data_IF_756347362623
#
_entry.id   IF_756347362623
#
_cell.length_a   1.000
_cell.length_b   1.000
_cell.length_c   1.000
_cell.angle_alpha   90.00
_cell.angle_beta   90.00
_cell.angle_gamma   90.00
#
_symmetry.space_group_name_H-M   'P 1'
#
loop_
_entity.id
_entity.type
_entity.pdbx_description
1 polymer ?
#
# COMPACT_ATOMS: atom_id res chain seq x y z
N UNK A 1 9.91 -26.84 5.90
CA UNK A 1 9.21 -25.30 5.96
C UNK A 1 9.34 -24.76 4.76
N UNK A 2 8.54 -24.18 4.82
CA UNK A 2 8.35 -23.23 3.55
C UNK A 2 7.58 -21.67 3.56
N UNK A 3 8.51 -20.73 2.51
CA UNK A 3 7.94 -19.66 2.86
C UNK A 3 6.66 -19.54 2.11
N UNK A 4 5.47 -19.10 2.50
CA UNK A 4 4.08 -18.99 2.07
C UNK A 4 4.15 -17.22 1.75
N UNK A 5 4.72 -16.38 2.55
CA UNK A 5 4.14 -15.02 2.28
C UNK A 5 5.15 -13.85 2.70
N UNK A 6 5.53 -13.04 2.20
CA UNK A 6 6.13 -12.09 3.13
C UNK A 6 5.75 -10.46 2.75
N UNK A 7 6.51 -10.11 3.82
CA UNK A 7 5.88 -8.14 4.09
C UNK A 7 6.85 -7.28 4.48
N UNK A 8 7.38 -6.20 3.53
CA UNK A 8 8.42 -5.56 3.64
C UNK A 8 8.23 -4.07 3.91
N UNK A 9 8.53 -3.21 4.74
CA UNK A 9 8.21 -2.09 5.35
C UNK A 9 10.18 -1.70 5.78
N UNK A 10 10.33 0.07 5.52
CA UNK A 10 11.13 0.40 6.09
C UNK A 10 10.46 1.89 7.10
N UNK A 11 11.34 2.25 7.90
CA UNK A 11 11.12 3.48 8.44
C UNK A 11 11.51 4.63 7.81
N UNK A 12 10.58 5.36 7.69
CA UNK A 12 10.95 7.09 7.40
C UNK A 12 10.86 7.71 8.23
N UNK A 13 10.98 9.36 7.72
CA UNK A 13 10.13 10.54 7.96
C UNK A 13 9.22 10.85 6.89
N UNK A 14 8.13 11.02 7.15
CA UNK A 14 7.24 10.69 5.98
C UNK A 14 6.86 12.54 5.52
N UNK A 15 7.14 13.04 6.52
CA UNK A 15 7.19 14.57 6.00
C UNK A 15 8.16 15.09 4.85
N UNK A 16 8.83 14.04 4.69
CA UNK A 16 10.19 14.02 3.51
C UNK A 16 9.64 14.23 2.21
N UNK A 17 8.03 13.07 2.44
CA UNK A 17 7.42 12.27 1.48
C UNK A 17 6.22 12.27 1.22
N UNK A 18 5.60 13.83 2.18
CA UNK A 18 4.48 14.06 2.24
C UNK A 18 3.61 14.88 0.98
N UNK A 19 4.65 14.83 -0.39
CA UNK A 19 4.26 15.53 -1.45
C UNK A 19 3.85 14.00 -2.28
N UNK A 20 3.59 14.41 -3.59
CA UNK A 20 3.44 13.48 -4.47
C UNK A 20 4.64 12.60 -4.78
N UNK A 21 4.90 11.20 -4.80
CA UNK A 21 6.17 10.47 -4.29
C UNK A 21 6.23 8.81 -5.31
N UNK A 22 6.81 8.60 -6.11
CA UNK A 22 7.24 6.96 -6.22
C UNK A 22 7.79 6.16 -5.79
N UNK A 23 6.94 4.98 -6.07
CA UNK A 23 7.93 4.13 -5.39
C UNK A 23 9.17 3.47 -5.19
N UNK A 24 10.12 3.85 -6.01
CA UNK A 24 11.39 3.83 -6.61
C UNK A 24 11.92 5.16 -5.91
N UNK A 25 11.39 6.59 -5.66
CA UNK A 25 11.97 7.46 -4.54
C UNK A 25 12.04 6.89 -3.08
N UNK A 26 10.50 6.71 -2.57
CA UNK A 26 10.56 6.13 -1.50
C UNK A 26 11.16 5.00 -0.81
N UNK A 27 11.36 4.06 -1.87
CA UNK A 27 12.10 3.03 -1.08
C UNK A 27 13.82 2.37 -1.83
N UNK A 28 13.91 4.04 -2.34
CA UNK A 28 15.26 3.88 -3.34
C UNK A 28 15.42 2.75 -4.09
N UNK A 29 14.96 2.83 -4.87
CA UNK A 29 14.13 1.62 -5.63
C UNK A 29 14.72 0.24 -5.38
N UNK A 30 14.01 -0.11 -4.71
CA UNK A 30 13.99 -0.84 -3.73
C UNK A 30 15.32 -1.46 -3.00
N UNK A 31 15.92 -0.97 -2.72
CA UNK A 31 17.56 -1.01 -2.39
C UNK A 31 17.57 -0.39 -0.90
N UNK A 32 16.27 0.38 0.19
CA UNK A 32 16.02 0.33 1.11
C UNK A 32 17.35 1.23 1.72
N UNK A 33 17.80 1.83 1.16
CA UNK A 33 19.33 2.74 2.26
C UNK A 33 18.75 3.84 2.56
N UNK A 34 18.02 4.44 2.26
CA UNK A 34 17.15 5.84 2.57
C UNK A 34 16.73 4.76 3.96
N UNK A 35 16.52 4.03 4.48
CA UNK A 35 15.80 3.25 6.28
C UNK A 35 16.14 4.08 7.17
N UNK A 36 15.61 4.95 7.80
CA UNK A 36 16.06 5.90 8.86
C UNK A 36 15.49 5.41 10.10
N UNK A 37 16.10 4.72 10.72
CA UNK A 37 16.00 3.57 12.71
C UNK A 37 15.60 5.34 13.56
N UNK A 38 15.45 5.98 13.48
CA UNK A 38 15.19 7.43 14.16
C UNK A 38 14.01 7.99 13.50
N UNK A 39 13.55 7.48 12.37
CA UNK A 39 11.93 8.12 11.53
C UNK A 39 10.94 7.58 12.53
N UNK A 40 9.48 7.97 12.43
CA UNK A 40 8.26 8.33 12.74
C UNK A 40 7.02 7.32 12.24
N UNK A 41 7.01 6.84 10.94
CA UNK A 41 6.44 6.18 9.80
C UNK A 41 7.35 4.84 9.55
N UNK A 42 6.07 3.70 9.51
CA UNK A 42 6.09 2.84 9.01
C UNK A 42 5.89 2.62 7.58
N UNK A 43 6.66 2.75 6.91
CA UNK A 43 6.35 2.90 5.07
C UNK A 43 6.11 1.40 4.85
N UNK A 44 5.17 0.72 4.17
CA UNK A 44 4.78 -0.49 3.57
C UNK A 44 5.18 -0.45 2.43
N UNK A 45 6.20 -1.63 1.87
CA UNK A 45 6.45 -1.69 0.88
C UNK A 45 5.98 -2.82 -0.25
N UNK A 46 5.77 -3.97 0.15
CA UNK A 46 5.11 -4.68 -0.16
C UNK A 46 4.84 -6.04 0.50
N UNK A 47 3.20 -6.60 0.27
CA UNK A 47 2.71 -7.76 0.93
C UNK A 47 2.62 -8.67 -0.37
N UNK A 48 3.14 -9.59 -0.25
CA UNK A 48 2.97 -11.44 -1.26
C UNK A 48 2.74 -12.13 -0.37
N UNK A 49 1.56 -12.83 -1.22
CA UNK A 49 1.41 -14.26 -0.34
C UNK A 49 1.39 -15.42 -1.53
N UNK A 50 1.82 -16.41 -1.19
CA UNK A 50 1.96 -17.54 -2.66
C UNK A 50 0.64 -17.90 -3.15
N UNK A 51 0.33 -17.84 -4.19
CA UNK A 51 -0.88 -18.33 -4.63
C UNK A 51 -1.59 -19.10 -4.35
N UNK A 52 -1.11 -20.56 -3.49
CA UNK A 52 -1.51 -21.59 -3.44
C UNK A 52 -2.30 -21.79 -2.00
N UNK A 53 -1.56 -20.29 -1.12
CA UNK A 53 -2.20 -20.12 0.26
C UNK A 53 -2.95 -18.99 0.50
N UNK A 54 -3.29 -18.07 -1.06
CA UNK A 54 -4.40 -17.16 -0.79
C UNK A 54 -5.79 -17.70 -0.41
N UNK A 55 -6.32 -16.55 -0.35
CA UNK A 55 -7.80 -17.24 0.96
C UNK A 55 -7.51 -17.87 1.98
N UNK A 56 -6.58 -17.70 2.64
CA UNK A 56 -6.17 -18.51 3.68
C UNK A 56 -5.78 -17.42 5.46
N UNK A 57 -6.44 -15.88 4.71
CA UNK A 57 -5.93 -15.06 5.89
C UNK A 57 -4.85 -14.64 6.18
N UNK A 58 -3.22 -15.02 5.31
CA UNK A 58 -2.48 -15.26 5.19
C UNK A 58 -2.00 -13.35 5.07
N UNK A 59 -2.68 -12.43 4.18
CA UNK A 59 -2.61 -10.91 4.01
C UNK A 59 -2.83 -10.32 4.95
N UNK A 60 -3.88 -11.01 5.86
CA UNK A 60 -4.62 -10.01 7.13
C UNK A 60 -3.69 -10.42 8.10
N UNK A 61 -3.06 -11.73 7.88
CA UNK A 61 -1.96 -11.95 9.29
C UNK A 61 -0.63 -11.35 9.18
N UNK A 62 -0.08 -11.35 8.14
CA UNK A 62 0.98 -9.97 7.68
C UNK A 62 0.93 -8.78 8.04
N UNK A 63 -0.69 -8.13 7.99
CA UNK A 63 -0.56 -6.89 8.36
C UNK A 63 -1.23 -6.65 9.57
N UNK A 64 -1.64 -7.28 10.22
CA UNK A 64 -1.88 -7.26 12.12
C UNK A 64 -0.20 -7.55 11.90
N UNK A 65 0.65 -8.40 12.13
CA UNK A 65 2.76 -7.83 12.46
C UNK A 65 2.67 -7.31 11.52
N UNK A 66 2.67 -6.14 10.64
CA UNK A 66 3.08 -5.04 10.40
C UNK A 66 2.58 -4.09 11.51
N UNK A 67 1.04 -4.02 12.03
CA UNK A 67 0.85 -3.36 13.24
C UNK A 67 1.56 -3.59 14.59
N UNK A 68 1.58 -4.94 14.60
CA UNK A 68 1.94 -5.15 16.25
C UNK A 68 3.60 -4.40 15.52
N UNK A 69 4.23 -4.52 14.43
CA UNK A 69 6.09 -4.00 14.82
C UNK A 69 5.86 -2.83 14.65
N UNK A 70 4.44 -1.52 14.47
CA UNK A 70 4.86 -0.03 14.25
C UNK A 70 4.65 0.32 15.87
N UNK A 71 3.66 -0.60 16.79
CA UNK A 71 3.65 -0.02 18.00
C UNK A 71 4.67 -0.90 18.64
N UNK A 72 5.44 -1.57 18.61
CA UNK A 72 6.34 -2.16 19.64
C UNK A 72 7.42 -1.49 18.87
N UNK A 73 7.78 -0.73 17.93
CA UNK A 73 8.72 0.23 17.31
C UNK A 73 8.40 1.83 17.92
N UNK A 74 7.26 1.94 18.65
CA UNK A 74 6.62 3.18 18.80
C UNK A 74 6.99 4.44 17.86
N UNK A 75 5.86 3.73 16.62
CA UNK A 75 6.05 4.50 15.53
C UNK A 75 4.68 5.02 15.34
N UNK A 76 4.65 6.45 14.76
CA UNK A 76 3.62 7.33 14.92
C UNK A 76 2.24 6.45 14.00
N UNK A 77 2.75 6.44 12.80
CA UNK A 77 1.47 5.78 12.00
C UNK A 77 2.39 4.54 10.95
N UNK A 78 1.20 4.18 9.99
CA UNK A 78 2.16 2.89 9.30
C UNK A 78 1.00 3.98 7.71
N UNK A 79 2.12 3.79 6.73
CA UNK A 79 1.72 4.54 5.46
C UNK A 79 1.96 3.32 4.40
N UNK A 80 1.16 3.23 3.11
CA UNK A 80 1.54 2.44 2.45
C UNK A 80 0.61 3.22 0.76
N UNK A 81 1.59 2.55 -0.25
CA UNK A 81 1.14 3.16 -1.68
C UNK A 81 0.11 2.08 -2.36
N UNK A 82 -0.97 2.15 -2.22
CA UNK A 82 -1.77 0.92 -2.38
C UNK A 82 -1.89 0.69 -3.96
N UNK A 83 -2.22 -0.43 -4.71
CA UNK A 83 -2.58 -0.66 -6.37
C UNK A 83 -3.80 -0.57 -6.33
N UNK A 84 -4.19 -0.36 -7.39
CA UNK A 84 -5.72 -0.50 -7.88
C UNK A 84 -6.15 -0.87 -8.79
N UNK A 85 -5.82 -2.53 -9.11
CA UNK A 85 -5.36 -2.89 -10.18
C UNK A 85 -6.67 -3.39 -11.02
N UNK A 86 -7.82 -3.24 -10.51
CA UNK A 86 -8.91 -3.56 -11.56
C UNK A 86 -9.26 -1.59 -12.01
N UNK A 87 -8.82 -0.45 -11.68
CA UNK A 87 -9.23 0.45 -12.63
C UNK A 87 -9.39 0.65 -13.87
N UNK A 88 -8.30 -0.14 -14.51
CA UNK A 88 -8.17 -0.47 -16.01
C UNK A 88 -9.39 -0.80 -17.05
N UNK A 89 -10.35 -1.38 -15.96
CA UNK A 89 -11.89 -1.85 -16.48
C UNK A 89 -12.56 -0.99 -16.31
N UNK A 90 -12.42 0.43 -15.44
CA UNK A 90 -13.21 1.36 -15.58
C UNK A 90 -12.57 2.59 -15.97
N UNK A 91 -11.27 2.66 -16.26
CA UNK A 91 -10.60 4.19 -16.65
C UNK A 91 -10.62 5.11 -17.74
N UNK A 92 -12.10 4.49 -18.85
CA UNK A 92 -12.71 5.28 -20.08
C UNK A 92 -14.34 5.55 -19.00
N UNK A 93 -14.86 5.41 -18.22
CA UNK A 93 -16.07 5.74 -17.65
C UNK A 93 -15.22 6.66 -16.17
N UNK A 94 -14.46 6.26 -15.85
CA UNK A 94 -13.75 7.17 -14.08
C UNK A 94 -12.76 7.91 -14.31
N UNK A 95 -12.27 8.59 -13.58
CA UNK A 95 -11.58 9.36 -12.76
C UNK A 95 -10.91 8.44 -12.16
N UNK A 96 -9.45 8.38 -11.66
CA UNK A 96 -9.05 7.61 -10.36
C UNK A 96 -9.64 7.93 -9.05
N UNK A 97 -9.95 9.22 -8.89
CA UNK A 97 -10.79 9.79 -8.12
C UNK A 97 -12.11 8.93 -8.05
N UNK A 98 -13.04 9.31 -9.04
CA UNK A 98 -14.37 8.63 -8.90
C UNK A 98 -14.16 7.37 -8.98
N UNK A 99 -13.32 6.45 -9.26
CA UNK A 99 -13.16 5.14 -9.11
C UNK A 99 -13.11 4.76 -7.62
N UNK A 100 -12.04 5.12 -6.61
CA UNK A 100 -11.61 5.09 -5.60
C UNK A 100 -12.53 5.16 -4.47
N UNK A 101 -13.60 6.33 -4.75
CA UNK A 101 -14.84 6.82 -4.19
C UNK A 101 -15.90 6.42 -4.10
N UNK A 102 -15.94 5.04 -5.55
CA UNK A 102 -16.96 4.38 -5.86
C UNK A 102 -16.30 2.93 -4.95
N UNK A 103 -14.99 2.74 -4.81
CA UNK A 103 -14.66 1.64 -4.00
C UNK A 103 -14.66 1.49 -2.51
N UNK A 104 -14.58 3.13 -1.91
CA UNK A 104 -14.57 3.46 -1.06
C UNK A 104 -16.25 2.79 -0.40
N UNK A 105 -17.48 3.52 -1.13
CA UNK A 105 -19.02 3.26 -1.33
C UNK A 105 -19.49 2.46 -1.34
N UNK A 106 -18.38 1.30 -1.30
CA UNK A 106 -18.54 -0.12 -1.80
C UNK A 106 -19.56 -0.83 -2.93
N UNK A 107 -19.24 0.21 -3.73
CA UNK A 107 -20.16 -0.21 -5.49
C UNK A 107 -18.88 -1.16 -5.97
N UNK A 108 -18.17 -0.44 -6.38
CA UNK A 108 -16.69 -1.39 -6.76
C UNK A 108 -15.94 -2.02 -5.98
N UNK A 109 -15.67 -3.34 -6.30
CA UNK A 109 -14.77 -4.06 -5.61
C UNK A 109 -13.27 -3.65 -6.23
N UNK A 110 -12.01 -3.64 -5.59
CA UNK A 110 -10.99 -3.68 -5.94
C UNK A 110 -10.09 -4.46 -5.05
N UNK A 111 -9.68 -5.63 -5.50
CA UNK A 111 -8.69 -6.48 -4.45
C UNK A 111 -8.00 -5.77 -3.65
N UNK A 112 -7.34 -5.16 -3.92
CA UNK A 112 -5.94 -4.23 -2.94
C UNK A 112 -6.58 -2.98 -2.03
N UNK A 113 -7.46 -2.12 -2.95
CA UNK A 113 -7.48 -1.10 -2.16
C UNK A 113 -8.84 -1.92 -0.97
N UNK A 114 -10.14 -2.87 -1.52
CA UNK A 114 -11.00 -2.98 -0.38
C UNK A 114 -10.41 -3.71 0.86
N UNK A 115 -9.44 -4.17 0.43
CA UNK A 115 -8.88 -5.20 1.86
C UNK A 115 -7.59 -4.44 2.38
N UNK A 116 -7.43 -3.30 1.83
CA UNK A 116 -6.89 -2.24 2.21
C UNK A 116 -7.63 -1.14 3.96
N UNK A 117 -8.77 -0.74 2.96
CA UNK A 117 -10.34 -0.17 3.73
C UNK A 117 -10.43 -1.14 4.74
N UNK A 118 -10.59 -2.53 4.53
CA UNK A 118 -11.42 -3.48 5.98
C UNK A 118 -10.11 -3.73 6.95
N UNK A 119 -9.22 -3.76 6.78
CA UNK A 119 -7.94 -3.69 7.54
C UNK A 119 -7.44 -2.04 8.38
N UNK A 120 -8.73 -1.23 8.66
CA UNK A 120 -8.50 -0.09 8.70
C UNK A 120 -8.11 1.16 8.46
N UNK A 121 -7.28 0.87 7.07
CA UNK A 121 -6.52 1.94 6.68
C UNK A 121 -7.50 3.16 5.70
N UNK A 122 -6.87 4.10 5.63
CA UNK A 122 -7.93 5.41 5.26
C UNK A 122 -7.15 6.09 3.96
N UNK A 123 -7.91 6.80 3.51
CA UNK A 123 -7.31 6.93 1.94
C UNK A 123 -6.45 8.45 2.62
N UNK A 124 -5.59 8.82 2.12
CA UNK A 124 -5.15 10.43 2.52
C UNK A 124 -4.79 11.28 0.99
N UNK A 125 -4.43 10.39 -0.35
CA UNK A 125 -4.53 11.21 -1.06
C UNK A 125 -4.57 9.98 -2.40
N UNK A 126 -4.54 10.28 -3.99
CA UNK A 126 -3.84 9.18 -5.13
C UNK A 126 -2.64 10.19 -5.30
N UNK A 127 -1.79 9.09 -5.53
CA UNK A 127 -0.43 9.37 -6.43
C UNK A 127 -0.70 9.28 -8.19
N UNK A 128 0.00 9.49 -8.42
CA UNK A 128 0.15 9.39 -10.20
C UNK A 128 1.55 9.17 -10.33
N UNK A 129 1.81 7.85 -11.60
CA UNK A 129 2.94 7.47 -11.95
C UNK A 129 3.77 7.10 -10.55
N UNK A 130 3.16 6.05 -9.34
CA UNK A 130 4.00 5.12 -8.64
C UNK A 130 4.13 4.56 -8.65
N UNK A 131 3.59 3.12 -9.67
CA UNK A 131 4.35 2.25 -10.32
C UNK A 131 4.70 2.40 -11.84
N UNK A 132 5.76 2.61 -11.95
CA UNK A 132 6.34 2.59 -13.62
C UNK A 132 5.58 1.88 -14.57
N UNK A 133 5.40 0.29 -14.22
CA UNK A 133 4.75 -0.61 -14.71
C UNK A 133 3.60 -1.45 -14.55
N UNK A 134 3.12 -0.75 -13.56
CA UNK A 134 1.63 -1.06 -13.06
C UNK A 134 0.47 -0.36 -14.00
N UNK A 135 0.21 -1.18 -15.21
CA UNK A 135 -0.87 -0.36 -16.40
C UNK A 135 -2.15 -0.87 -15.92
N UNK A 136 -2.56 -1.85 -14.97
CA UNK A 136 -3.91 -2.43 -14.22
C UNK A 136 -3.77 -1.31 -13.21
N UNK A 137 -3.51 -0.80 -13.08
CA UNK A 137 -3.60 0.48 -12.19
C UNK A 137 -3.70 1.58 -12.97
N UNK A 138 -3.55 1.89 -14.03
CA UNK A 138 -2.77 2.77 -14.86
C UNK A 138 -1.74 3.89 -14.41
N UNK A 139 -0.81 2.95 -13.30
CA UNK A 139 0.49 3.46 -12.40
C UNK A 139 -0.29 4.84 -11.42
N UNK A 140 -1.43 4.63 -10.65
CA UNK A 140 -1.92 5.20 -9.98
C UNK A 140 -1.76 4.41 -8.90
N UNK A 141 -1.83 4.96 -7.53
CA UNK A 141 -1.81 4.34 -6.51
C UNK A 141 -2.88 5.32 -5.03
N UNK A 142 -3.51 4.85 -4.08
CA UNK A 142 -3.71 5.22 -3.08
C UNK A 142 -2.94 5.58 -1.84
N UNK A 143 -3.00 6.68 -1.52
CA UNK A 143 -1.88 6.16 -0.46
C UNK A 143 -2.53 6.48 0.93
N UNK A 144 -2.50 5.17 1.70
CA UNK A 144 -3.14 4.83 2.78
C UNK A 144 -2.27 4.88 3.99
N UNK A 145 -3.46 5.63 4.77
CA UNK A 145 -2.34 6.03 6.52
C UNK A 145 -3.11 4.72 7.25
N UNK A 146 -2.72 4.53 8.52
CA UNK A 146 -3.27 3.76 10.08
C UNK A 146 -2.80 4.95 11.04
#
# INVERSE_FOLDING_TARGET
>A
DKIIGSCSSLIVNFDEYDVQHTWDEITDKGYIRNHDPKGYNLYGIEVMVHPEYRRMKIGRRLYDARKDLAVRLNLKSIVIGGRIPNYHKYSEEMTPREYVEEVMAQNIYDPVLTFQLMNGFVLKRINNNYLKDDFNSMKYATLMHL
#
